data_IF_344953601804
#
_entry.id   IF_344953601804
#
_cell.length_a   1.000
_cell.length_b   1.000
_cell.length_c   1.000
_cell.angle_alpha   90.00
_cell.angle_beta   90.00
_cell.angle_gamma   90.00
#
_symmetry.space_group_name_H-M   'P 1'
#
loop_
_entity.id
_entity.type
_entity.pdbx_description
1 polymer ?
#
# COMPACT_ATOMS: atom_id res chain seq x y z
N UNK A 1 -10.88 -16.39 52.44
CA UNK A 1 -11.46 -16.27 51.04
C UNK A 1 -11.96 -14.88 50.63
N UNK A 2 -10.43 -14.19 49.72
CA UNK A 2 -10.24 -13.13 49.23
C UNK A 2 -8.74 -13.36 48.27
N UNK A 3 -9.27 -13.85 47.24
CA UNK A 3 -8.22 -14.59 46.12
C UNK A 3 -8.70 -14.61 45.05
N UNK A 4 -9.65 -14.15 43.87
CA UNK A 4 -10.09 -14.56 42.66
C UNK A 4 -10.49 -13.52 41.72
N UNK A 5 -10.45 -12.47 42.02
CA UNK A 5 -10.79 -11.32 41.17
C UNK A 5 -10.07 -10.26 40.45
N UNK A 6 -8.22 -10.56 40.53
CA UNK A 6 -6.77 -9.91 39.89
C UNK A 6 -7.00 -10.48 38.65
N UNK A 7 -7.35 -12.13 38.07
CA UNK A 7 -6.53 -12.73 37.22
C UNK A 7 -7.64 -12.68 35.78
N UNK A 8 -8.98 -11.78 36.11
CA UNK A 8 -10.05 -11.53 35.26
C UNK A 8 -9.46 -10.60 34.37
N UNK A 9 -8.90 -9.49 35.03
CA UNK A 9 -8.14 -8.23 34.02
C UNK A 9 -7.28 -8.22 33.15
N UNK A 10 -6.58 -9.00 33.55
CA UNK A 10 -4.96 -9.06 32.21
C UNK A 10 -5.79 -9.97 31.46
N UNK A 11 -6.06 -10.70 31.12
CA UNK A 11 -6.96 -11.09 29.88
C UNK A 11 -7.57 -10.57 28.81
N UNK A 12 -8.04 -9.32 28.80
CA UNK A 12 -8.69 -9.06 27.88
C UNK A 12 -8.23 -7.42 27.30
N UNK A 13 -6.45 -7.59 28.10
CA UNK A 13 -5.83 -6.36 27.61
C UNK A 13 -5.10 -6.91 26.51
N UNK A 14 -5.04 -7.73 26.01
CA UNK A 14 -4.08 -8.88 25.04
C UNK A 14 -4.79 -8.73 23.79
N UNK A 15 -6.14 -8.75 23.53
CA UNK A 15 -6.96 -9.29 22.58
C UNK A 15 -6.41 -7.97 21.51
N UNK A 16 -6.92 -6.72 22.16
CA UNK A 16 -7.03 -5.19 21.34
C UNK A 16 -5.00 -5.32 20.71
N UNK A 17 -4.00 -5.32 21.25
CA UNK A 17 -2.69 -5.34 20.92
C UNK A 17 -2.61 -6.66 19.32
N UNK A 18 -2.88 -7.57 19.87
CA UNK A 18 -2.98 -8.55 18.26
C UNK A 18 -3.87 -7.74 17.07
N UNK A 19 -4.68 -7.31 17.53
CA UNK A 19 -5.34 -6.87 16.31
C UNK A 19 -5.04 -5.92 15.84
N UNK A 20 -4.36 -4.33 16.59
CA UNK A 20 -3.96 -3.67 15.96
C UNK A 20 -2.44 -3.80 15.60
N UNK A 21 -1.58 -4.86 15.86
CA UNK A 21 -0.28 -5.39 15.11
C UNK A 21 -0.84 -5.82 13.81
N UNK A 22 -1.64 -6.75 13.98
CA UNK A 22 -2.31 -7.31 12.34
C UNK A 22 -2.59 -6.25 11.03
N UNK A 23 -3.50 -5.34 11.63
CA UNK A 23 -3.50 -4.42 11.28
C UNK A 23 -2.65 -3.48 10.03
N UNK A 24 -1.70 -3.00 11.91
CA UNK A 24 -0.32 -2.35 10.50
C UNK A 24 0.69 -3.32 9.96
N UNK A 25 1.06 -4.60 9.91
CA UNK A 25 1.81 -5.66 9.19
C UNK A 25 0.87 -5.51 7.85
N UNK A 26 -0.69 -5.57 7.75
CA UNK A 26 -0.75 -5.68 6.70
C UNK A 26 -1.20 -4.24 5.67
N UNK A 27 -1.05 -3.21 6.30
CA UNK A 27 -0.90 -2.18 5.54
C UNK A 27 0.77 -1.81 5.31
N UNK A 28 1.45 -2.18 6.27
CA UNK A 28 3.11 -2.14 5.56
C UNK A 28 3.23 -3.19 4.44
N UNK A 29 2.63 -4.76 4.31
CA UNK A 29 2.86 -5.05 3.46
C UNK A 29 1.99 -4.50 2.07
N UNK A 30 0.94 -3.93 2.07
CA UNK A 30 0.22 -3.04 1.40
C UNK A 30 1.22 -2.17 0.65
N UNK A 31 1.91 -1.17 1.42
CA UNK A 31 2.69 -0.38 0.98
C UNK A 31 4.05 -0.69 0.24
N UNK A 32 4.64 -1.98 0.48
CA UNK A 32 5.73 -2.44 0.17
C UNK A 32 5.45 -2.77 -1.41
N UNK A 33 4.22 -3.65 -1.30
CA UNK A 33 3.81 -4.37 -2.76
C UNK A 33 3.59 -3.01 -3.73
N UNK A 34 2.86 -1.83 -3.48
CA UNK A 34 3.42 -0.55 -4.00
C UNK A 34 4.32 -0.09 -3.94
N UNK A 35 5.28 0.03 -3.74
CA UNK A 35 6.93 0.52 -3.52
C UNK A 35 7.14 -0.89 -4.89
N UNK A 36 6.74 -1.81 -5.10
CA UNK A 36 7.79 -2.85 -5.78
C UNK A 36 6.75 -2.54 -7.26
N UNK A 37 6.10 -2.21 -7.00
CA UNK A 37 5.15 -1.50 -9.01
C UNK A 37 5.81 -0.49 -8.79
N UNK A 38 5.93 0.51 -8.25
CA UNK A 38 6.86 1.93 -8.48
C UNK A 38 8.48 1.68 -8.83
N UNK A 39 8.35 1.20 -7.88
CA UNK A 39 9.85 0.28 -8.56
C UNK A 39 10.64 -0.09 -10.12
N UNK A 40 9.21 -1.35 -10.20
CA UNK A 40 9.48 -1.75 -11.59
C UNK A 40 9.14 -0.82 -12.68
N UNK A 41 8.52 0.24 -12.70
CA UNK A 41 7.77 1.31 -13.49
C UNK A 41 8.96 2.29 -14.28
N UNK A 42 9.92 2.72 -12.78
CA UNK A 42 11.47 3.61 -13.16
C UNK A 42 11.77 2.18 -13.66
N UNK A 43 11.92 1.45 -14.08
CA UNK A 43 12.62 0.32 -14.73
C UNK A 43 12.59 0.09 -16.44
N UNK A 44 10.99 0.65 -16.53
CA UNK A 44 10.55 0.61 -17.88
C UNK A 44 10.47 -1.02 -17.96
N UNK A 45 10.11 -1.75 -16.83
CA UNK A 45 9.84 -3.29 -16.88
C UNK A 45 8.55 -3.71 -16.43
N UNK A 46 7.17 -3.89 -17.38
CA UNK A 46 5.98 -3.77 -17.74
C UNK A 46 5.76 -5.08 -17.06
N UNK A 47 6.77 -6.05 -17.32
CA UNK A 47 6.53 -7.63 -16.73
C UNK A 47 6.52 -7.63 -15.39
N UNK A 48 7.25 -7.07 -14.71
CA UNK A 48 7.53 -6.88 -13.64
C UNK A 48 6.60 -5.74 -12.50
N UNK A 49 5.96 -4.64 -13.18
CA UNK A 49 4.88 -3.86 -12.74
C UNK A 49 3.74 -5.18 -12.76
N UNK A 50 3.72 -5.90 -14.00
CA UNK A 50 2.34 -6.45 -13.61
C UNK A 50 2.32 -7.83 -12.70
N UNK A 51 3.79 -8.22 -12.54
CA UNK A 51 3.68 -9.04 -11.24
C UNK A 51 3.40 -8.57 -9.65
N UNK A 52 4.09 -7.49 -9.74
CA UNK A 52 3.94 -6.78 -8.69
C UNK A 52 3.12 -5.97 -8.50
N UNK A 53 1.77 -5.88 -8.93
CA UNK A 53 0.66 -5.46 -8.91
C UNK A 53 -0.53 -6.71 -8.57
N UNK A 54 -0.23 -7.74 -9.08
CA UNK A 54 -1.10 -9.29 -8.66
C UNK A 54 -0.25 -9.18 -7.30
N UNK A 55 0.76 -8.80 -6.20
CA UNK A 55 1.26 -8.82 -5.06
C UNK A 55 0.63 -8.08 -4.37
N UNK A 56 -0.18 -6.80 -5.04
CA UNK A 56 -0.50 -5.63 -4.22
C UNK A 56 -2.07 -6.50 -4.15
N UNK A 57 -2.93 -7.38 -5.11
CA UNK A 57 -3.89 -7.29 -5.54
C UNK A 57 -4.06 -8.33 -3.63
N UNK A 58 -3.33 -9.42 -4.00
CA UNK A 58 -3.17 -10.59 -3.05
C UNK A 58 -3.04 -9.95 -1.25
N UNK A 59 -2.02 -8.91 -1.32
CA UNK A 59 -2.22 -7.95 0.12
C UNK A 59 -3.46 -7.33 0.38
N UNK A 60 -3.52 -6.34 -0.05
CA UNK A 60 -5.10 -6.11 -0.25
C UNK A 60 -6.37 -6.87 0.04
N UNK A 61 -6.75 -7.74 -0.21
CA UNK A 61 -7.02 -9.09 -0.11
C UNK A 61 -7.51 -9.28 0.94
N UNK A 62 -6.29 -9.19 1.98
CA UNK A 62 -5.97 -9.60 3.29
C UNK A 62 -6.32 -8.60 4.42
N UNK A 63 -6.29 -7.17 3.76
CA UNK A 63 -6.66 -6.35 4.53
C UNK A 63 -7.97 -5.99 5.38
N UNK A 64 -8.55 -6.20 6.67
CA UNK A 64 -9.52 -6.23 7.57
C UNK A 64 -10.31 -5.04 6.96
N UNK A 65 -11.77 -4.75 6.67
CA UNK A 65 -12.59 -4.34 6.29
C UNK A 65 -12.86 -2.99 7.62
N UNK A 66 -12.05 -3.44 8.61
CA UNK A 66 -12.34 -2.58 9.99
C UNK A 66 -10.59 -1.44 10.14
N UNK A 67 -10.16 -1.32 9.00
CA UNK A 67 -9.03 -1.11 9.20
C UNK A 67 -9.31 -0.24 7.79
N UNK A 68 -9.31 -0.50 6.19
CA UNK A 68 -10.00 -0.03 5.15
C UNK A 68 -11.29 -0.25 5.11
N UNK A 69 -12.07 0.41 4.37
CA UNK A 69 -13.43 0.38 4.03
C UNK A 69 -13.71 -0.48 2.84
N UNK A 70 -14.26 -1.06 2.73
CA UNK A 70 -14.66 -2.05 1.57
C UNK A 70 -14.58 -1.12 -0.26
N UNK A 71 -15.17 -0.05 0.00
CA UNK A 71 -15.24 0.81 -1.01
C UNK A 71 -13.68 1.11 -1.17
N UNK A 72 -12.45 1.65 -0.75
CA UNK A 72 -11.35 1.96 -0.69
C UNK A 72 -10.49 0.54 -1.13
N UNK A 73 -10.89 -0.31 -0.58
CA UNK A 73 -10.31 -2.00 -0.84
C UNK A 73 -10.61 -2.09 -2.49
N UNK A 74 -11.84 -1.96 -2.84
CA UNK A 74 -11.99 -2.00 -4.44
C UNK A 74 -11.55 -1.04 -4.92
N UNK A 75 -11.51 0.45 -4.93
CA UNK A 75 -10.64 0.69 -5.90
C UNK A 75 -9.21 0.81 -5.94
N UNK A 76 -8.46 0.47 -4.75
CA UNK A 76 -7.42 0.37 -4.94
C UNK A 76 -6.88 -1.17 -5.62
N UNK A 77 -7.87 -2.31 -5.68
CA UNK A 77 -8.02 -3.84 -6.26
C UNK A 77 -8.14 -3.17 -8.13
N UNK A 78 -9.13 -2.65 -8.19
CA UNK A 78 -9.52 -2.32 -9.73
C UNK A 78 -8.38 -1.45 -10.22
N UNK A 79 -7.82 -0.98 -9.57
CA UNK A 79 -6.09 0.33 -10.10
C UNK A 79 -5.21 -0.51 -10.02
N UNK A 80 -5.20 -1.93 -9.18
CA UNK A 80 -4.05 -2.56 -9.26
C UNK A 80 -4.07 -3.98 -10.08
N UNK A 81 -5.56 -4.24 -10.65
CA UNK A 81 -5.75 -4.94 -11.35
C UNK A 81 -5.58 -4.20 -13.32
N UNK A 82 -6.00 -3.16 -13.25
CA UNK A 82 -5.44 -2.08 -14.66
C UNK A 82 -4.35 -2.27 -14.91
N UNK A 83 -3.69 -2.72 -13.94
CA UNK A 83 -1.39 -2.55 -14.17
C UNK A 83 -1.26 -4.25 -14.38
N UNK A 84 -2.32 -5.16 -13.40
CA UNK A 84 -1.66 -6.29 -13.41
C UNK A 84 -2.00 -7.26 -14.92
N UNK A 85 -3.13 -6.47 -15.36
CA UNK A 85 -3.51 -6.82 -17.14
C UNK A 85 -3.20 -6.39 -17.89
N UNK A 86 -1.90 -5.58 -17.81
CA UNK A 86 -1.68 -4.48 -18.98
C UNK A 86 -0.20 -5.31 -19.26
N UNK A 87 0.45 -5.10 -20.66
CA UNK A 87 1.40 -4.85 -21.22
C UNK A 87 2.57 -3.64 -21.40
N UNK A 88 1.46 -2.82 -21.55
CA UNK A 88 1.75 -1.39 -22.48
C UNK A 88 2.26 -0.61 -20.98
N UNK A 89 3.30 -0.31 -20.76
CA UNK A 89 4.52 0.52 -20.04
C UNK A 89 3.12 1.75 -19.81
N UNK A 90 2.72 2.51 -20.82
CA UNK A 90 2.24 3.58 -20.75
C UNK A 90 0.73 3.60 -19.88
N UNK A 91 -0.37 2.14 -20.20
CA UNK A 91 -1.31 2.27 -19.71
C UNK A 91 -0.63 2.01 -18.07
N UNK A 92 0.18 1.16 -17.78
CA UNK A 92 0.46 0.62 -16.45
C UNK A 92 0.54 2.01 -15.80
N UNK A 93 1.57 2.76 -16.27
CA UNK A 93 1.70 4.44 -15.91
C UNK A 93 0.31 4.80 -15.41
N UNK A 94 -0.24 5.10 -15.89
CA UNK A 94 -1.78 6.04 -16.33
C UNK A 94 -2.56 5.32 -15.15
N UNK A 95 -2.30 3.84 -15.03
CA UNK A 95 -3.25 3.46 -13.56
C UNK A 95 -2.53 3.56 -12.54
N UNK A 96 -1.45 3.79 -12.66
CA UNK A 96 -0.47 4.06 -10.96
C UNK A 96 -0.32 5.39 -10.84
N UNK A 97 -0.95 6.02 -11.75
CA UNK A 97 -1.19 7.66 -11.48
C UNK A 97 -2.50 7.39 -10.28
N UNK A 98 -3.30 6.96 -10.08
CA UNK A 98 -4.38 7.23 -9.88
C UNK A 98 -4.35 5.88 -8.58
N UNK A 99 -3.62 4.82 -8.42
CA UNK A 99 -2.98 4.09 -7.35
C UNK A 99 -2.51 4.85 -6.57
N UNK A 100 -1.27 5.76 -6.72
CA UNK A 100 -0.79 6.51 -5.78
C UNK A 100 -1.15 7.63 -5.31
N UNK A 101 -2.36 8.11 -5.87
CA UNK A 101 -3.47 9.52 -5.08
C UNK A 101 -4.33 8.72 -4.31
N UNK A 102 -4.55 7.49 -4.39
CA UNK A 102 -5.35 6.63 -3.41
C UNK A 102 -4.51 5.99 -2.17
N UNK A 103 -3.10 5.59 -2.24
CA UNK A 103 -2.40 5.40 -1.39
C UNK A 103 -1.99 6.19 -0.58
N UNK A 104 -1.72 7.70 -1.42
CA UNK A 104 -1.46 8.83 -0.67
C UNK A 104 -2.52 9.43 0.37
N UNK A 105 -3.16 9.18 0.13
CA UNK A 105 -4.82 9.24 0.78
C UNK A 105 -4.63 8.46 2.38
N UNK A 106 -4.08 6.97 1.78
CA UNK A 106 -4.17 6.17 2.82
C UNK A 106 -2.87 6.41 3.92
N UNK A 107 -1.99 6.62 3.41
CA UNK A 107 -0.18 7.27 3.98
C UNK A 107 -0.26 8.49 4.73
N UNK A 108 -1.53 9.48 4.93
CA UNK A 108 -2.14 10.24 5.87
C UNK A 108 -2.70 9.96 6.92
N UNK A 109 -3.60 9.10 6.95
CA UNK A 109 -4.71 8.28 7.65
C UNK A 109 -3.92 7.48 8.67
N UNK A 110 -2.85 6.30 8.23
CA UNK A 110 -2.43 5.44 8.50
C UNK A 110 -0.96 4.97 8.71
N UNK A 111 -0.43 4.58 9.78
CA UNK A 111 1.40 3.76 9.66
C UNK A 111 1.38 3.07 8.85
N UNK A 112 1.63 3.26 7.63
CA UNK A 112 1.78 2.46 6.45
C UNK A 112 3.30 2.04 6.18
N UNK A 113 4.35 2.49 6.92
CA UNK A 113 5.76 2.18 7.65
C UNK A 113 6.23 2.91 8.02
N UNK A 114 7.38 2.09 9.08
CA UNK A 114 7.71 2.46 10.36
C UNK A 114 8.79 3.69 9.48
N UNK A 115 9.27 3.62 8.32
CA UNK A 115 10.42 4.58 7.75
C UNK A 115 9.88 5.81 7.23
N UNK A 116 10.55 6.95 7.14
CA UNK A 116 9.93 8.02 6.39
C UNK A 116 9.64 8.01 5.08
N UNK A 117 8.37 8.47 4.87
CA UNK A 117 8.00 8.13 3.43
C UNK A 117 8.30 9.65 2.97
N UNK A 118 8.47 9.60 1.25
CA UNK A 118 8.18 10.92 0.77
C UNK A 118 7.47 11.35 -0.36
N UNK A 119 6.53 12.41 -0.39
CA UNK A 119 5.79 12.60 -1.89
C UNK A 119 6.53 13.00 -2.55
N UNK A 120 6.88 12.66 -4.07
CA UNK A 120 7.76 13.15 -5.13
C UNK A 120 6.60 13.79 -6.06
N UNK A 121 7.15 14.24 -6.87
CA UNK A 121 6.18 14.91 -8.03
C UNK A 121 6.46 14.89 -9.54
N UNK A 122 6.16 14.90 -10.19
CA UNK A 122 6.39 14.72 -11.67
C UNK A 122 5.52 16.06 -12.45
N UNK A 123 6.15 17.27 -12.48
CA UNK A 123 5.30 18.02 -13.52
C UNK A 123 4.95 17.74 -14.76
N UNK A 124 5.69 17.04 -15.63
CA UNK A 124 5.39 16.48 -16.83
C UNK A 124 3.96 15.62 -16.77
N UNK A 125 4.33 14.98 -16.28
CA UNK A 125 3.21 13.70 -15.51
C UNK A 125 2.08 14.18 -14.99
N UNK A 126 2.40 15.45 -13.86
CA UNK A 126 1.21 15.89 -13.76
C UNK A 126 0.97 15.04 -12.51
N UNK A 127 1.31 14.06 -12.05
CA UNK A 127 1.74 13.16 -11.06
C UNK A 127 2.65 13.14 -9.87
N UNK A 128 1.90 12.43 -8.55
CA UNK A 128 2.78 12.29 -7.38
C UNK A 128 2.65 10.69 -7.33
N UNK A 129 3.97 10.23 -6.52
CA UNK A 129 3.97 8.62 -5.79
C UNK A 129 4.47 9.22 -4.66
N UNK A 130 4.42 8.02 -3.87
CA UNK A 130 5.48 7.94 -2.41
C UNK A 130 6.38 7.23 -2.64
N UNK A 131 7.70 7.64 -2.32
CA UNK A 131 8.95 6.74 -2.10
C UNK A 131 9.34 6.67 -0.87
N UNK A 132 10.19 5.91 -0.28
CA UNK A 132 10.59 5.90 0.93
C UNK A 132 12.50 6.25 1.05
N UNK A 133 12.72 6.72 -0.40
CA UNK A 133 14.05 7.44 -0.68
C UNK A 133 14.06 8.99 -1.28
N UNK A 134 15.04 9.79 -0.52
CA UNK A 134 14.62 10.81 -1.28
C UNK A 134 15.46 11.45 -2.17
N UNK A 135 15.81 10.24 -2.95
CA UNK A 135 16.23 10.21 -4.61
C UNK A 135 14.98 10.01 -5.99
N UNK A 136 15.18 10.80 -6.46
CA UNK A 136 14.32 11.10 -7.63
C UNK A 136 14.70 9.64 -8.39
N UNK A 137 13.15 9.10 -8.26
CA UNK A 137 13.23 8.09 -9.39
C UNK A 137 11.52 8.00 -10.22
N UNK A 138 11.71 8.76 -11.28
CA UNK A 138 10.29 8.91 -11.61
C UNK A 138 9.87 7.48 -12.27
N UNK A 139 8.43 7.01 -11.67
CA UNK A 139 7.86 6.09 -12.62
C UNK A 139 7.11 6.34 -13.70
N UNK A 140 7.06 7.71 -14.08
CA UNK A 140 6.28 7.88 -15.15
C UNK A 140 6.55 7.85 -16.18
N UNK A 141 8.06 8.28 -16.32
CA UNK A 141 9.15 8.58 -17.46
C UNK A 141 10.23 7.29 -17.53
N UNK A 142 10.26 6.93 -16.38
CA UNK A 142 11.40 5.32 -16.47
C UNK A 142 12.80 6.07 -16.25
N UNK A 143 13.89 5.42 -16.27
CA UNK A 143 15.17 5.47 -16.49
C UNK A 143 16.03 6.64 -17.38
#
# INVERSE_FOLDING_TARGET
MKTSFLTGLFLMLSITTISAQKAETSLANLFNSYITIKNALTQDNSDLASKSADNFIKNISVVDYKVLSEGNINILRKQASEIADSRSIEKQRSAFKNLSENITVIAEQFPISDSSIYVQYCPMAEASWLSENKEIKNPYYGA
#
